data_IF_978405589859
#
_entry.id   IF_978405589859
#
_cell.length_a   1.000
_cell.length_b   1.000
_cell.length_c   1.000
_cell.angle_alpha   90.00
_cell.angle_beta   90.00
_cell.angle_gamma   90.00
#
_symmetry.space_group_name_H-M   'P 1'
#
loop_
_entity.id
_entity.type
_entity.pdbx_description
1 polymer ?
#
# COMPACT_ATOMS: atom_id res chain seq x y z
N UNK A 1 32.10 48.16 4.93
CA UNK A 1 32.19 47.29 4.09
C UNK A 1 32.59 45.97 4.99
N UNK A 2 32.79 45.43 5.93
CA UNK A 2 33.00 44.53 6.99
C UNK A 2 31.59 44.30 7.73
N UNK A 3 30.98 45.10 8.22
CA UNK A 3 29.35 44.62 8.30
C UNK A 3 28.40 43.97 7.69
N UNK A 4 28.32 44.58 6.26
CA UNK A 4 27.26 43.64 5.45
C UNK A 4 28.21 42.10 5.53
N UNK A 5 29.09 41.91 5.38
CA UNK A 5 29.95 40.25 5.19
C UNK A 5 28.95 39.70 6.44
N UNK A 6 29.39 40.14 7.42
CA UNK A 6 28.72 39.49 9.08
C UNK A 6 27.44 39.48 8.95
N UNK A 7 26.80 40.53 8.24
CA UNK A 7 25.27 40.21 8.19
C UNK A 7 24.60 39.54 7.05
N UNK A 8 25.39 39.21 5.84
CA UNK A 8 25.19 38.39 4.81
C UNK A 8 25.29 36.90 5.15
N UNK A 9 26.22 36.50 6.26
CA UNK A 9 27.07 35.46 7.08
C UNK A 9 25.59 34.87 7.91
N UNK A 10 25.41 36.07 8.60
CA UNK A 10 23.63 35.01 9.82
C UNK A 10 22.89 35.28 9.01
N UNK A 11 22.34 35.67 7.93
CA UNK A 11 21.71 35.66 7.15
C UNK A 11 21.99 33.80 6.46
N UNK A 12 22.90 33.54 6.26
CA UNK A 12 23.30 32.64 5.59
C UNK A 12 23.27 31.33 6.52
N UNK A 13 23.50 31.70 7.90
CA UNK A 13 23.46 30.75 9.13
C UNK A 13 21.75 30.46 9.35
N UNK A 14 21.48 31.21 9.58
CA UNK A 14 19.75 31.39 9.61
C UNK A 14 18.77 30.51 8.39
N UNK A 15 19.36 30.97 7.88
CA UNK A 15 18.75 30.06 6.15
C UNK A 15 19.07 28.48 6.45
N UNK A 16 20.28 28.42 6.52
CA UNK A 16 20.74 26.85 6.90
C UNK A 16 20.81 25.79 7.96
N UNK A 17 20.23 26.77 8.90
CA UNK A 17 19.92 26.53 10.61
C UNK A 17 17.99 25.67 10.34
N UNK A 18 17.47 26.13 9.26
CA UNK A 18 15.84 25.96 9.06
C UNK A 18 15.32 24.68 8.27
N UNK A 19 16.67 24.08 7.89
CA UNK A 19 15.80 22.49 7.31
C UNK A 19 16.45 21.98 8.90
N UNK A 20 15.10 21.66 9.47
CA UNK A 20 15.13 20.77 10.84
C UNK A 20 15.23 19.62 9.57
N UNK A 21 15.84 18.45 10.19
CA UNK A 21 15.94 17.19 9.30
C UNK A 21 14.56 16.68 10.00
N UNK A 22 13.65 16.79 9.10
CA UNK A 22 12.23 16.04 9.34
C UNK A 22 12.39 14.41 9.01
N UNK A 23 12.31 14.41 10.75
CA UNK A 23 12.31 12.83 10.94
C UNK A 23 11.63 11.78 9.79
N UNK A 24 12.55 11.32 8.83
CA UNK A 24 12.17 10.87 7.78
C UNK A 24 11.43 9.15 7.83
N UNK A 25 10.15 9.38 7.82
CA UNK A 25 8.87 8.41 8.23
C UNK A 25 9.38 7.48 7.00
N UNK A 26 9.26 6.45 7.87
CA UNK A 26 9.08 5.42 6.76
C UNK A 26 8.38 4.38 7.09
N UNK A 27 7.35 3.74 6.34
CA UNK A 27 6.30 2.83 6.19
C UNK A 27 6.57 1.36 5.16
N UNK A 28 5.95 1.09 6.04
CA UNK A 28 6.03 -0.47 5.41
C UNK A 28 4.36 -0.98 4.68
N UNK A 29 3.89 -1.36 3.76
CA UNK A 29 2.18 -1.40 3.17
C UNK A 29 2.83 -2.70 3.32
N UNK A 30 1.73 -3.80 4.05
CA UNK A 30 1.55 -5.70 3.88
C UNK A 30 0.32 -5.55 3.19
N UNK A 31 -0.01 -6.38 2.04
CA UNK A 31 -1.13 -6.65 1.50
C UNK A 31 -1.38 -8.30 1.56
N UNK A 32 -2.20 -8.55 2.35
CA UNK A 32 -2.78 -10.21 2.31
C UNK A 32 -3.78 -10.60 1.28
N UNK A 33 -3.78 -11.16 0.22
CA UNK A 33 -4.80 -10.83 -0.80
C UNK A 33 -5.85 -11.98 -0.32
N UNK A 34 -7.04 -10.87 0.28
CA UNK A 34 -8.57 -11.52 0.76
C UNK A 34 -8.45 -12.00 2.26
N UNK A 35 -7.46 -11.21 3.20
CA UNK A 35 -7.70 -11.87 4.47
C UNK A 35 -8.88 -10.59 4.91
N UNK A 36 -10.10 -11.57 4.78
CA UNK A 36 -11.47 -10.67 5.20
C UNK A 36 -11.73 -10.77 7.16
N UNK A 37 -11.66 -9.34 7.49
CA UNK A 37 -12.59 -9.35 8.56
C UNK A 37 -13.57 -10.11 9.36
N UNK A 38 -14.07 -11.11 8.49
CA UNK A 38 -14.98 -12.17 8.98
C UNK A 38 -14.33 -13.32 9.21
N UNK A 39 -12.95 -13.69 9.30
CA UNK A 39 -12.11 -14.58 9.56
C UNK A 39 -11.36 -13.69 10.94
N UNK A 40 -11.22 -12.75 11.61
CA UNK A 40 -10.31 -12.18 12.42
C UNK A 40 -12.22 -12.57 13.55
N UNK A 41 -13.06 -12.41 13.41
CA UNK A 41 -13.72 -12.60 14.39
C UNK A 41 -14.35 -13.74 14.53
N UNK A 42 -13.83 -14.80 13.45
CA UNK A 42 -13.63 -16.42 14.17
C UNK A 42 -12.59 -16.71 15.07
N UNK A 43 -11.58 -16.38 14.63
CA UNK A 43 -10.14 -17.00 14.87
C UNK A 43 -9.38 -16.35 16.34
N UNK A 44 -9.82 -15.08 16.65
CA UNK A 44 -9.29 -14.36 17.49
C UNK A 44 -9.17 -14.96 18.76
N UNK A 45 -10.75 -15.52 19.32
CA UNK A 45 -10.82 -16.33 20.50
C UNK A 45 -10.57 -17.76 20.21
N UNK A 46 -10.10 -17.73 19.37
CA UNK A 46 -9.91 -19.80 19.00
C UNK A 46 -8.46 -20.06 18.95
N UNK A 47 -7.21 -19.22 19.30
CA UNK A 47 -5.96 -19.33 18.68
C UNK A 47 -5.32 -18.44 19.53
N UNK A 48 -4.10 -18.66 19.41
CA UNK A 48 -3.07 -17.93 20.20
C UNK A 48 -2.32 -16.74 18.98
N UNK A 49 -2.98 -15.93 19.21
CA UNK A 49 -2.43 -14.58 17.73
C UNK A 49 -1.57 -13.57 18.42
N UNK A 50 -0.66 -13.62 19.08
CA UNK A 50 0.26 -12.93 19.93
C UNK A 50 0.86 -11.53 18.72
N UNK A 51 1.11 -11.74 17.92
CA UNK A 51 1.72 -10.92 16.56
C UNK A 51 0.75 -9.68 16.51
N UNK A 52 -0.23 -10.50 15.82
CA UNK A 52 -1.60 -9.80 15.50
C UNK A 52 -2.29 -8.91 16.97
N UNK A 53 -2.15 -9.34 18.07
CA UNK A 53 -3.03 -8.64 19.02
C UNK A 53 -1.85 -7.86 19.48
N UNK A 54 -0.61 -8.02 19.62
CA UNK A 54 -0.34 -6.55 19.75
C UNK A 54 0.06 -5.33 18.82
N UNK A 55 0.11 -5.56 17.25
CA UNK A 55 -0.53 -4.86 16.64
C UNK A 55 -1.87 -3.88 16.72
N UNK A 56 -2.82 -4.98 17.21
CA UNK A 56 -4.03 -4.11 17.06
C UNK A 56 -4.39 -3.59 18.69
N UNK A 57 -3.86 -4.23 19.36
CA UNK A 57 -4.36 -3.49 21.13
C UNK A 57 -2.56 -2.24 21.00
N UNK A 58 -1.94 -1.85 20.76
CA UNK A 58 -0.83 -1.04 20.59
C UNK A 58 -1.11 0.10 19.35
N UNK A 59 -2.13 -0.28 18.45
CA UNK A 59 -2.39 0.54 17.07
C UNK A 59 -3.72 0.72 16.91
N UNK A 60 -4.08 1.10 15.53
CA UNK A 60 -5.51 0.78 15.28
C UNK A 60 -6.18 -0.88 14.21
N UNK A 61 -7.31 -1.04 14.83
CA UNK A 61 -7.84 -1.93 13.95
C UNK A 61 -8.84 -1.63 13.28
N UNK A 62 -9.52 -2.05 12.10
CA UNK A 62 -10.69 -1.56 11.31
C UNK A 62 -11.01 -2.32 10.35
N UNK A 63 -11.94 -2.51 9.67
CA UNK A 63 -12.60 -2.87 8.62
C UNK A 63 -12.04 -2.01 7.55
N UNK A 64 -11.95 -2.45 5.81
CA UNK A 64 -11.82 -1.67 4.78
C UNK A 64 -12.79 -1.99 3.89
N UNK A 65 -13.81 -1.31 3.54
CA UNK A 65 -14.76 -1.09 2.73
C UNK A 65 -13.78 -0.98 1.49
N UNK A 66 -13.98 -2.47 0.84
CA UNK A 66 -13.35 -2.59 -0.85
C UNK A 66 -13.85 -1.55 -1.63
N UNK A 67 -13.75 -1.66 -2.80
CA UNK A 67 -13.49 -1.52 -4.30
C UNK A 67 -14.75 -1.90 -5.01
N UNK A 68 -15.52 -1.83 -6.27
CA UNK A 68 -16.04 -3.17 -6.76
C UNK A 68 -15.45 -3.02 -8.41
N UNK A 69 -15.02 -3.82 -8.51
CA UNK A 69 -14.99 -5.51 -8.04
C UNK A 69 -14.00 -5.40 -6.92
N UNK A 70 -14.22 -6.53 -5.74
CA UNK A 70 -13.17 -7.28 -5.17
C UNK A 70 -12.42 -8.42 -5.31
N UNK A 71 -11.85 -7.59 -6.92
CA UNK A 71 -10.75 -8.78 -6.94
C UNK A 71 -9.62 -8.05 -6.56
N UNK A 72 -8.61 -8.81 -6.32
CA UNK A 72 -6.71 -8.66 -6.14
C UNK A 72 -6.64 -7.56 -7.06
N UNK A 73 -6.42 -7.46 -8.25
CA UNK A 73 -6.32 -7.16 -9.57
C UNK A 73 -6.37 -5.32 -9.46
N UNK A 74 -7.60 -5.10 -9.28
CA UNK A 74 -8.17 -3.97 -8.96
C UNK A 74 -7.68 -3.41 -7.54
N UNK A 75 -8.47 -4.51 -6.77
CA UNK A 75 -8.32 -3.84 -5.23
C UNK A 75 -6.88 -3.48 -4.72
N UNK A 76 -5.72 -3.94 -5.49
CA UNK A 76 -4.01 -3.65 -4.90
C UNK A 76 -3.71 -2.92 -5.86
N UNK A 77 -4.55 -2.50 -7.42
CA UNK A 77 -4.16 -0.64 -7.68
C UNK A 77 -4.66 0.27 -6.87
N UNK A 78 -6.20 -0.04 -6.74
CA UNK A 78 -6.49 1.06 -5.49
C UNK A 78 -6.18 1.45 -4.58
N UNK A 79 -5.90 0.72 -3.36
CA UNK A 79 -5.07 0.86 -2.27
C UNK A 79 -3.60 1.61 -3.06
N UNK A 80 -2.83 1.40 -3.94
CA UNK A 80 -1.44 2.54 -4.06
C UNK A 80 -1.81 3.63 -5.20
N UNK A 81 -2.98 3.86 -5.63
CA UNK A 81 -3.08 5.04 -6.16
C UNK A 81 -4.33 5.83 -5.97
N UNK A 82 -5.47 5.57 -4.93
CA UNK A 82 -6.21 5.80 -3.98
C UNK A 82 -7.45 6.07 -5.48
N UNK A 83 -7.49 5.22 -6.37
CA UNK A 83 -8.19 5.55 -7.84
C UNK A 83 -9.41 4.56 -7.87
N UNK A 84 -10.35 4.66 -8.07
CA UNK A 84 -11.37 3.39 -8.55
C UNK A 84 -11.37 2.67 -9.96
N UNK A 85 -11.20 1.67 -9.93
CA UNK A 85 -11.37 0.69 -11.39
C UNK A 85 -11.89 1.40 -12.43
N UNK A 86 -12.97 1.88 -12.62
CA UNK A 86 -12.68 2.68 -13.32
C UNK A 86 -11.76 4.45 -13.74
N UNK A 87 -11.37 5.14 -13.16
CA UNK A 87 -10.69 5.57 -13.54
C UNK A 87 -8.89 5.10 -13.53
N UNK A 88 -8.31 4.13 -12.59
CA UNK A 88 -7.29 3.17 -13.20
C UNK A 88 -7.72 2.41 -14.13
N UNK A 89 -8.80 2.17 -14.46
CA UNK A 89 -9.18 0.97 -15.95
C UNK A 89 -8.12 -0.21 -15.69
N UNK A 90 -8.84 -1.05 -14.73
CA UNK A 90 -8.46 -2.40 -14.37
C UNK A 90 -9.43 -3.18 -13.55
N UNK A 91 -10.29 -3.59 -14.32
CA UNK A 91 -11.43 -4.35 -13.67
C UNK A 91 -11.14 -5.42 -13.68
N UNK A 92 -10.42 -6.65 -13.63
CA UNK A 92 -10.00 -7.93 -13.09
C UNK A 92 -9.06 -8.66 -13.10
N UNK A 93 -8.44 -9.62 -13.37
CA UNK A 93 -7.81 -10.44 -13.59
C UNK A 93 -7.73 -10.86 -15.36
N UNK A 94 -8.90 -10.41 -15.71
CA UNK A 94 -9.49 -10.71 -17.27
C UNK A 94 -10.26 -9.88 -17.51
N UNK A 95 -10.12 -8.85 -18.40
CA UNK A 95 -11.12 -8.15 -19.24
C UNK A 95 -10.64 -8.18 -20.66
N UNK A 96 -11.79 -7.50 -21.57
CA UNK A 96 -11.58 -6.84 -23.06
C UNK A 96 -11.63 -5.08 -23.00
N UNK A 97 -10.31 -4.81 -23.78
CA UNK A 97 -10.72 -3.79 -24.30
C UNK A 97 -11.43 -3.25 -25.33
N UNK A 98 -12.27 -3.03 -26.18
CA UNK A 98 -13.58 -2.78 -27.14
C UNK A 98 -12.62 -1.62 -28.22
N UNK A 99 -12.09 -0.34 -27.66
CA UNK A 99 -11.40 0.79 -27.83
C UNK A 99 -10.32 0.29 -28.53
N UNK A 100 -9.33 -0.56 -27.59
CA UNK A 100 -8.01 -1.11 -28.17
C UNK A 100 -8.14 -2.39 -29.27
N UNK A 101 -9.49 -3.28 -29.12
CA UNK A 101 -9.56 -4.38 -29.54
C UNK A 101 -8.28 -5.75 -28.72
N UNK A 102 -8.21 -5.77 -27.79
CA UNK A 102 -7.01 -6.27 -27.20
C UNK A 102 -8.14 -7.09 -25.63
N UNK A 103 -7.42 -8.11 -25.25
CA UNK A 103 -7.83 -8.92 -24.38
C UNK A 103 -6.74 -9.15 -23.46
N UNK A 104 -7.12 -8.78 -22.42
CA UNK A 104 -5.80 -8.76 -20.78
C UNK A 104 -6.63 -10.04 -20.42
N UNK A 105 -5.92 -11.10 -19.79
CA UNK A 105 -5.74 -12.16 -18.99
C UNK A 105 -4.74 -12.60 -18.60
N UNK A 106 -4.05 -13.10 -16.98
CA UNK A 106 -3.20 -12.67 -16.09
C UNK A 106 -1.57 -13.02 -16.57
N UNK A 107 -1.76 -13.89 -17.86
CA UNK A 107 -0.70 -14.56 -18.34
C UNK A 107 0.07 -13.07 -19.11
N UNK A 108 -1.46 -12.32 -19.58
CA UNK A 108 -0.26 -11.15 -21.13
C UNK A 108 -0.64 -10.33 -20.33
N UNK A 109 -1.55 -9.89 -19.40
CA UNK A 109 -1.68 -8.65 -18.50
C UNK A 109 -0.55 -8.16 -17.58
N UNK A 110 0.27 -8.70 -17.02
CA UNK A 110 1.38 -8.51 -16.31
C UNK A 110 2.25 -7.74 -17.24
N UNK A 111 2.22 -7.84 -18.57
CA UNK A 111 2.96 -6.95 -19.84
C UNK A 111 2.08 -5.50 -19.55
N UNK A 112 0.82 -5.64 -19.64
CA UNK A 112 -0.11 -4.53 -20.00
C UNK A 112 -0.21 -3.87 -19.29
N UNK A 113 -0.31 -4.58 -17.78
CA UNK A 113 -0.27 -3.60 -16.12
C UNK A 113 1.22 -2.46 -16.41
N UNK A 114 2.59 -3.67 -16.68
CA UNK A 114 3.79 -2.83 -16.47
C UNK A 114 3.62 -1.65 -17.75
N UNK A 115 3.41 -1.97 -19.06
CA UNK A 115 3.59 -0.88 -20.14
C UNK A 115 2.51 0.04 -20.49
N UNK A 116 1.52 -0.14 -20.42
CA UNK A 116 0.45 0.68 -20.82
C UNK A 116 -0.79 1.15 -20.46
N UNK A 117 -1.22 0.64 -19.06
CA UNK A 117 -2.64 1.35 -18.43
C UNK A 117 -1.61 1.95 -16.99
N UNK A 118 -0.79 1.21 -16.39
CA UNK A 118 0.12 2.27 -15.40
C UNK A 118 0.65 3.57 -15.40
N UNK A 119 0.95 3.57 -17.14
CA UNK A 119 2.01 4.77 -17.69
C UNK A 119 0.86 6.29 -17.63
N UNK A 120 -0.21 5.89 -17.36
CA UNK A 120 -1.19 7.26 -17.40
C UNK A 120 -1.61 7.83 -15.60
N UNK A 121 -0.95 6.39 -14.69
CA UNK A 121 -1.30 6.77 -13.68
C UNK A 121 0.29 6.70 -12.10
N UNK A 122 -0.14 7.68 -11.10
CA UNK A 122 0.97 7.54 -10.45
C UNK A 122 0.97 6.69 -9.16
N UNK A 123 0.99 5.28 -8.84
CA UNK A 123 0.83 4.18 -8.04
C UNK A 123 2.56 5.42 -6.70
N UNK A 124 1.95 5.20 -5.17
CA UNK A 124 2.73 5.01 -4.16
C UNK A 124 4.13 5.66 -4.35
N UNK A 125 4.76 4.17 -4.43
CA UNK A 125 6.27 4.02 -4.90
C UNK A 125 6.70 5.00 -6.12
N UNK A 126 6.12 5.17 -7.57
CA UNK A 126 6.66 6.30 -8.29
C UNK A 126 6.26 7.93 -7.98
N UNK A 127 5.46 8.18 -6.78
CA UNK A 127 4.89 9.37 -6.23
C UNK A 127 6.72 9.42 -5.29
N UNK A 128 6.45 8.68 -4.57
CA UNK A 128 7.91 8.27 -3.60
C UNK A 128 9.07 8.74 -4.31
N UNK A 129 9.28 8.04 -5.53
CA UNK A 129 10.84 8.01 -6.20
C UNK A 129 10.45 9.54 -6.72
N UNK A 130 9.93 9.98 -7.70
CA UNK A 130 9.61 11.11 -8.79
C UNK A 130 9.34 12.87 -8.57
N UNK A 131 8.02 12.55 -7.45
CA UNK A 131 7.28 13.54 -7.37
C UNK A 131 6.06 13.81 -8.14
N UNK A 132 4.85 14.24 -7.35
CA UNK A 132 3.71 13.91 -7.92
C UNK A 132 3.44 14.83 -9.51
N UNK A 133 3.15 14.35 -10.39
CA UNK A 133 3.15 15.04 -11.97
C UNK A 133 3.20 15.93 -12.30
N UNK A 134 1.96 16.87 -11.96
CA UNK A 134 1.77 18.09 -11.93
C UNK A 134 1.78 19.46 -10.94
N UNK A 135 3.03 19.01 -10.29
CA UNK A 135 2.89 19.71 -8.61
C UNK A 135 4.68 19.96 -8.53
N UNK A 136 4.90 21.38 -8.27
CA UNK A 136 6.21 21.93 -7.94
C UNK A 136 6.21 21.83 -5.97
N UNK A 137 5.16 20.68 -5.89
CA UNK A 137 4.61 20.69 -3.97
C UNK A 137 6.25 20.13 -3.63
N UNK A 138 6.39 20.17 -2.31
CA UNK A 138 7.55 19.57 -1.38
C UNK A 138 7.82 17.55 -2.15
N UNK A 139 8.45 17.45 -3.30
CA UNK A 139 9.13 16.07 -2.85
C UNK A 139 10.14 16.32 -2.36
N UNK A 140 10.50 15.00 -1.66
CA UNK A 140 12.04 14.60 -1.37
C UNK A 140 12.98 13.95 -2.12
N UNK A 141 13.77 14.68 -2.60
CA UNK A 141 14.61 14.23 -3.75
C UNK A 141 15.67 12.98 -2.92
N UNK A 142 16.01 11.73 -3.45
CA UNK A 142 16.68 10.81 -2.98
C UNK A 142 15.59 9.67 -2.52
N UNK A 143 14.72 9.95 -1.77
CA UNK A 143 13.64 8.97 -1.21
C UNK A 143 13.46 7.78 -2.25
N UNK A 144 13.34 6.23 -1.32
CA UNK A 144 13.56 5.39 -2.38
C UNK A 144 12.85 4.15 -1.74
N UNK A 145 12.04 3.39 -2.55
CA UNK A 145 11.55 2.32 -2.33
C UNK A 145 11.36 0.53 -2.78
N UNK A 146 11.14 0.10 -2.04
CA UNK A 146 11.01 -1.41 -2.37
C UNK A 146 9.40 -1.71 -2.80
N UNK A 147 9.40 -2.64 -3.52
CA UNK A 147 7.88 -3.35 -4.20
C UNK A 147 8.19 -4.97 -4.30
N UNK A 148 7.67 -5.74 -3.60
CA UNK A 148 8.42 -7.46 -3.49
C UNK A 148 6.72 -8.07 -3.97
N UNK A 149 6.88 -7.72 -4.69
CA UNK A 149 5.77 -9.09 -5.58
C UNK A 149 4.36 -8.37 -5.57
N UNK A 150 3.59 -7.17 -5.36
CA UNK A 150 3.04 -6.15 -5.73
C UNK A 150 2.76 -6.13 -6.98
N UNK A 151 1.49 -6.03 -7.71
CA UNK A 151 1.44 -5.90 -9.14
C UNK A 151 1.79 -4.30 -9.24
N UNK A 152 2.65 -4.33 -10.43
CA UNK A 152 2.26 -3.01 -11.23
C UNK A 152 3.94 -1.89 -10.99
N UNK A 153 4.73 -2.74 -9.53
CA UNK A 153 5.37 -2.37 -9.34
C UNK A 153 7.15 -2.88 -9.62
N UNK A 154 6.84 -3.53 -10.52
CA UNK A 154 8.28 -4.34 -10.82
C UNK A 154 9.15 -4.02 -12.71
N UNK A 155 9.57 -4.87 -12.81
CA UNK A 155 10.90 -4.52 -14.25
C UNK A 155 9.80 -4.23 -15.41
N UNK A 156 9.29 -3.36 -16.13
CA UNK A 156 9.02 -3.26 -17.97
C UNK A 156 9.15 -3.75 -18.67
N UNK A 157 8.32 -3.88 -20.12
CA UNK A 157 9.32 -4.28 -21.37
C UNK A 157 10.34 -3.70 -21.47
N UNK A 158 11.09 -4.63 -22.14
CA UNK A 158 12.13 -3.79 -22.76
C UNK A 158 11.68 -2.83 -24.02
N UNK A 159 11.90 -1.69 -24.06
CA UNK A 159 11.55 -0.60 -24.96
C UNK A 159 10.06 0.50 -24.39
N UNK A 160 9.38 -0.28 -23.17
CA UNK A 160 8.02 0.22 -22.68
C UNK A 160 9.07 1.80 -21.83
N UNK A 161 8.82 2.95 -22.43
CA UNK A 161 9.39 4.04 -21.96
C UNK A 161 8.35 4.47 -21.05
N UNK A 162 7.55 4.45 -19.91
CA UNK A 162 6.24 4.67 -18.88
C UNK A 162 6.65 6.55 -19.28
N UNK A 163 5.11 7.30 -19.35
CA UNK A 163 5.10 8.74 -18.99
C UNK A 163 5.14 8.84 -17.66
N UNK A 164 4.60 8.02 -17.11
CA UNK A 164 4.22 8.04 -15.03
C UNK A 164 4.18 6.43 -14.90
N UNK A 165 3.95 6.45 -13.79
CA UNK A 165 4.44 5.36 -13.03
C UNK A 165 5.48 4.33 -13.12
N UNK A 166 6.65 4.49 -13.03
CA UNK A 166 8.10 4.23 -12.75
C UNK A 166 8.11 3.00 -11.70
N UNK A 167 8.70 1.69 -12.36
CA UNK A 167 8.68 0.88 -11.04
C UNK A 167 9.92 1.35 -9.65
N UNK A 168 9.19 0.44 -8.85
CA UNK A 168 10.38 1.15 -7.78
C UNK A 168 11.81 1.20 -7.92
N UNK A 169 12.80 1.70 -7.50
CA UNK A 169 14.33 1.17 -7.51
C UNK A 169 14.95 -0.22 -7.15
N UNK A 170 13.81 -0.53 -6.14
CA UNK A 170 14.11 -2.45 -5.94
C UNK A 170 12.76 -2.97 -5.98
N UNK A 171 12.97 -4.09 -6.21
CA UNK A 171 11.86 -4.94 -6.88
C UNK A 171 12.10 -6.32 -6.36
N UNK A 172 11.16 -6.90 -6.63
CA UNK A 172 10.47 -8.53 -7.42
C UNK A 172 9.47 -8.89 -7.64
N UNK A 173 9.57 -9.28 -8.89
CA UNK A 173 8.49 -9.96 -9.60
C UNK A 173 8.04 -10.95 -9.11
N UNK A 174 6.55 -11.69 -8.66
CA UNK A 174 6.06 -12.50 -8.54
C UNK A 174 6.46 -13.87 -8.85
N UNK A 175 6.96 -14.64 -7.96
CA UNK A 175 7.85 -15.95 -8.45
C UNK A 175 6.97 -17.07 -7.89
N UNK A 176 6.21 -16.80 -7.38
CA UNK A 176 5.11 -17.85 -6.47
C UNK A 176 6.04 -18.50 -5.52
N UNK A 177 5.21 -19.09 -4.37
CA UNK A 177 6.33 -20.51 -3.43
C UNK A 177 7.12 -19.52 -2.31
N UNK A 178 7.12 -18.45 -2.18
CA UNK A 178 8.07 -17.22 -1.51
C UNK A 178 7.26 -17.23 0.05
N UNK A 179 8.37 -17.58 1.16
CA UNK A 179 7.39 -17.47 2.09
C UNK A 179 6.94 -15.61 2.49
N UNK A 180 6.11 -15.50 3.68
CA UNK A 180 5.95 -14.51 4.06
C UNK A 180 7.53 -13.80 4.88
N UNK A 181 8.07 -14.66 5.57
CA UNK A 181 9.09 -14.46 6.62
C UNK A 181 10.06 -13.93 5.74
N UNK A 182 10.55 -15.01 4.75
CA UNK A 182 11.73 -14.79 3.59
C UNK A 182 11.53 -13.30 3.50
N UNK A 183 10.12 -12.79 2.41
CA UNK A 183 9.97 -11.61 2.07
C UNK A 183 10.28 -10.56 3.03
N UNK A 184 9.53 -10.61 4.57
CA UNK A 184 9.55 -9.70 5.11
C UNK A 184 10.83 -8.89 5.80
N UNK A 185 11.59 -10.41 6.23
CA UNK A 185 13.30 -10.26 6.14
C UNK A 185 14.07 -9.87 5.58
N UNK A 186 13.77 -9.58 4.15
CA UNK A 186 14.75 -9.17 3.07
C UNK A 186 14.16 -7.75 3.16
N UNK A 187 12.77 -7.51 3.00
CA UNK A 187 12.24 -5.78 2.80
C UNK A 187 12.76 -5.26 4.46
N UNK A 188 12.62 -5.47 5.50
CA UNK A 188 13.10 -5.03 7.09
C UNK A 188 14.92 -4.92 6.73
N UNK A 189 15.52 -5.98 6.05
CA UNK A 189 17.24 -5.69 6.18
C UNK A 189 17.42 -4.56 5.11
N UNK A 190 16.53 -5.06 3.87
CA UNK A 190 17.18 -3.93 3.26
C UNK A 190 16.60 -2.64 3.32
N UNK A 191 15.54 -2.04 4.15
CA UNK A 191 15.83 -0.74 4.78
C UNK A 191 16.01 -0.57 5.93
N UNK A 192 16.73 -1.18 6.74
CA UNK A 192 17.79 -1.02 7.62
C UNK A 192 18.95 -0.73 7.61
N UNK A 193 19.41 -1.40 6.34
CA UNK A 193 20.91 -1.01 5.11
C UNK A 193 20.70 0.09 4.32
N UNK A 194 20.04 0.66 4.26
CA UNK A 194 19.63 1.62 2.99
C UNK A 194 18.97 2.88 3.77
N UNK A 195 19.45 3.92 4.30
CA UNK A 195 18.20 4.85 5.32
C UNK A 195 17.62 5.68 4.08
N UNK A 196 18.05 5.99 3.27
CA UNK A 196 17.10 6.55 2.04
C UNK A 196 15.34 5.96 1.56
N UNK A 197 15.66 4.46 1.80
CA UNK A 197 14.41 3.57 1.75
C UNK A 197 13.25 4.28 2.55
N UNK A 198 12.62 4.80 2.11
CA UNK A 198 11.09 4.99 3.03
C UNK A 198 10.21 4.74 2.76
N UNK A 199 9.75 3.97 1.87
CA UNK A 199 8.51 3.34 1.38
C UNK A 199 9.25 1.81 1.45
N UNK A 200 8.40 0.42 1.92
CA UNK A 200 8.58 -0.80 1.69
C UNK A 200 7.09 -1.05 1.28
N UNK A 201 7.16 -2.04 -0.08
CA UNK A 201 5.80 -2.80 -0.16
C UNK A 201 5.74 -3.97 -0.43
N UNK A 202 5.26 -5.05 0.40
CA UNK A 202 4.67 -6.03 0.35
C UNK A 202 3.94 -7.51 0.01
N UNK A 203 3.39 -7.53 -1.25
CA UNK A 203 2.54 -8.44 -1.26
C UNK A 203 2.46 -9.83 -0.71
N UNK A 204 1.60 -10.78 -0.43
CA UNK A 204 1.53 -12.08 -0.04
C UNK A 204 0.17 -12.49 -0.88
N UNK A 205 0.63 -13.52 -1.94
CA UNK A 205 -0.18 -14.56 -2.59
C UNK A 205 -1.67 -15.00 -2.43
N UNK A 206 -1.57 -14.31 -1.12
CA UNK A 206 -2.71 -15.39 -0.23
C UNK A 206 -2.91 -14.36 0.86
N UNK A 207 -3.97 -14.98 1.18
CA UNK A 207 -4.53 -16.06 1.75
C UNK A 207 -5.63 -16.09 0.67
N UNK A 208 -6.43 -15.61 -0.29
CA UNK A 208 -6.48 -16.25 -1.37
C UNK A 208 -6.72 -17.59 -1.95
N UNK A 209 -5.73 -18.00 -2.07
CA UNK A 209 -5.51 -19.57 -2.94
C UNK A 209 -5.85 -20.85 -1.82
N UNK A 210 -5.45 -20.70 -0.47
CA UNK A 210 -5.92 -21.92 0.40
C UNK A 210 -7.57 -21.62 0.69
N UNK A 211 -8.29 -20.79 0.74
CA UNK A 211 -9.23 -20.57 0.51
C UNK A 211 -10.22 -20.90 -0.50
N UNK A 212 -9.35 -20.46 -1.81
CA UNK A 212 -10.01 -21.57 -2.82
C UNK A 212 -9.85 -22.58 -3.30
N UNK A 213 -8.94 -23.75 -2.48
CA UNK A 213 -8.43 -24.96 -2.78
C UNK A 213 -9.68 -25.07 -2.09
N UNK A 214 -9.95 -25.24 -0.27
CA UNK A 214 -10.70 -25.70 0.59
C UNK A 214 -12.27 -25.20 0.60
N UNK A 215 -12.25 -23.80 0.33
CA UNK A 215 -13.43 -22.96 0.51
C UNK A 215 -13.04 -22.00 1.84
N UNK A 216 -14.07 -20.77 2.28
CA UNK A 216 -13.69 -19.51 3.03
C UNK A 216 -13.61 -20.03 4.90
N UNK A 217 -14.28 -20.67 5.04
CA UNK A 217 -14.90 -21.16 6.57
C UNK A 217 -14.14 -22.45 6.91
N UNK A 218 -12.94 -23.29 6.42
CA UNK A 218 -12.48 -24.30 7.13
C UNK A 218 -11.19 -24.93 7.84
N UNK A 219 -11.14 -25.29 8.27
CA UNK A 219 -9.91 -25.48 9.21
C UNK A 219 -8.43 -25.21 8.67
N UNK A 220 -8.62 -25.70 7.24
CA UNK A 220 -6.98 -25.07 6.27
C UNK A 220 -7.26 -23.61 6.12
N UNK A 221 -8.00 -23.13 6.42
CA UNK A 221 -7.86 -21.85 6.04
C UNK A 221 -7.77 -20.94 7.49
N UNK A 222 -8.32 -21.51 8.54
CA UNK A 222 -7.91 -21.29 9.40
C UNK A 222 -6.44 -21.35 10.42
N UNK A 223 -5.84 -22.13 10.61
CA UNK A 223 -4.72 -23.05 10.80
C UNK A 223 -3.80 -22.20 9.88
N UNK A 224 -3.95 -21.47 8.60
CA UNK A 224 -3.27 -21.33 7.89
C UNK A 224 -3.35 -19.42 7.95
N UNK A 225 -4.66 -19.08 9.03
CA UNK A 225 -4.72 -17.44 9.26
C UNK A 225 -4.10 -17.34 11.02
N UNK A 226 -3.77 -18.56 11.51
CA UNK A 226 -3.00 -18.77 13.04
C UNK A 226 -1.45 -19.09 12.66
N UNK A 227 -1.10 -19.12 11.47
CA UNK A 227 -0.18 -19.21 10.59
C UNK A 227 -0.09 -17.64 9.98
N UNK A 228 -1.19 -16.59 10.40
CA UNK A 228 -1.01 -15.11 9.76
C UNK A 228 -0.63 -14.43 11.20
N UNK A 229 -0.77 -14.51 12.51
CA UNK A 229 0.82 -14.56 13.12
C UNK A 229 1.78 -15.10 12.31
N UNK A 230 2.40 -16.38 10.84
CA UNK A 230 3.39 -16.56 10.29
C UNK A 230 2.89 -17.02 8.82
N UNK A 231 2.41 -17.20 7.80
CA UNK A 231 0.72 -16.17 7.17
C UNK A 231 0.09 -17.45 6.01
N UNK A 232 -1.30 -17.67 6.27
CA UNK A 232 -2.28 -17.52 5.31
C UNK A 232 -3.69 -17.39 5.22
N UNK A 233 -5.16 -16.60 4.95
CA UNK A 233 -6.21 -17.13 4.69
C UNK A 233 -7.49 -15.91 3.73
N UNK A 234 -8.52 -16.10 2.58
CA UNK A 234 -8.88 -16.06 1.40
C UNK A 234 -10.51 -14.75 1.46
N UNK A 235 -10.92 -14.48 -0.06
CA UNK A 235 -11.85 -13.52 -0.21
C UNK A 235 -12.97 -14.07 -1.63
N UNK A 236 -13.68 -12.78 -1.93
CA UNK A 236 -14.37 -12.81 -3.60
C UNK A 236 -15.70 -12.13 -3.84
N UNK A 237 -16.27 -11.35 -3.06
CA UNK A 237 -17.43 -10.64 -3.87
C UNK A 237 -18.54 -8.84 -3.22
N UNK A 238 -19.37 -8.48 -3.68
CA UNK A 238 -19.56 -7.31 -3.72
C UNK A 238 -19.02 -6.85 -2.22
N UNK A 239 -18.64 -5.44 -2.05
CA UNK A 239 -18.22 -4.67 -0.72
C UNK A 239 -18.91 -4.29 0.35
N UNK A 240 -20.19 -4.43 -0.24
CA UNK A 240 -21.93 -4.22 0.46
C UNK A 240 -21.51 -6.01 1.64
N UNK A 241 -21.38 -6.80 0.98
CA UNK A 241 -20.76 -8.20 2.35
C UNK A 241 -19.97 -8.11 2.92
N UNK A 242 -20.37 -7.75 4.45
CA UNK A 242 -19.09 -7.76 5.53
C UNK A 242 -17.80 -8.56 5.25
N UNK A 243 -18.38 -9.81 4.54
CA UNK A 243 -17.17 -11.18 4.39
C UNK A 243 -16.15 -10.23 4.06
N UNK A 244 -16.67 -9.34 2.72
CA UNK A 244 -15.67 -8.83 1.86
C UNK A 244 -14.70 -7.53 2.02
N UNK A 245 -15.29 -6.76 3.34
CA UNK A 245 -14.23 -5.65 4.02
C UNK A 245 -12.85 -6.52 4.51
N UNK A 246 -11.42 -6.34 4.03
CA UNK A 246 -10.32 -6.57 4.77
C UNK A 246 -9.98 -6.08 6.24
N UNK A 247 -9.46 -6.31 6.67
CA UNK A 247 -8.60 -6.06 7.81
C UNK A 247 -7.98 -4.57 7.28
N UNK A 248 -8.10 -3.73 8.24
CA UNK A 248 -6.79 -3.09 8.40
C UNK A 248 -6.03 -2.83 9.54
N UNK A 249 -4.86 -2.63 9.57
CA UNK A 249 -4.19 -2.67 11.05
C UNK A 249 -3.35 -1.64 10.70
N UNK A 250 -3.39 -0.67 11.32
CA UNK A 250 -2.31 0.67 11.32
C UNK A 250 -1.18 0.82 12.81
N UNK A 251 0.37 0.11 13.05
CA UNK A 251 0.58 0.82 13.79
C UNK A 251 2.17 1.36 13.71
N UNK A 252 2.61 1.98 14.78
CA UNK A 252 3.58 2.74 14.84
C UNK A 252 3.22 4.26 15.57
N UNK A 253 4.29 5.18 15.44
CA UNK A 253 3.98 6.36 16.25
C UNK A 253 2.62 7.42 15.49
N UNK A 254 2.33 7.05 14.35
CA UNK A 254 1.16 7.67 12.89
C UNK A 254 -0.04 7.68 14.20
N UNK A 255 0.05 6.48 14.60
CA UNK A 255 -1.96 5.76 14.09
C UNK A 255 -1.80 5.86 15.94
N UNK A 256 -3.12 5.92 16.10
CA UNK A 256 -3.78 6.26 17.63
C UNK A 256 -3.49 4.80 18.61
N UNK A 257 -3.81 4.51 19.63
CA UNK A 257 -3.16 3.10 20.18
C UNK A 257 -4.30 2.77 20.64
N UNK A 258 -5.13 1.33 20.96
CA UNK A 258 -5.96 0.87 21.22
C UNK A 258 -7.00 1.07 20.08
N UNK A 259 -6.96 1.84 19.13
CA UNK A 259 -8.06 2.50 18.66
C UNK A 259 -8.63 1.59 17.34
N UNK A 260 -10.02 1.58 17.59
CA UNK A 260 -11.07 1.23 16.66
C UNK A 260 -12.31 1.56 16.31
N UNK A 261 -12.18 2.54 14.24
CA UNK A 261 -13.92 2.93 14.16
C UNK A 261 -14.75 1.78 14.21
N UNK A 262 -16.17 2.45 14.14
CA UNK A 262 -17.17 2.81 14.22
C UNK A 262 -17.53 1.88 12.81
N UNK A 263 -17.18 3.32 11.94
CA UNK A 263 -17.10 2.61 10.40
C UNK A 263 -16.22 2.35 9.46
N UNK A 264 -16.00 1.42 8.52
CA UNK A 264 -14.95 1.18 7.96
C UNK A 264 -14.65 2.31 7.16
N UNK A 265 -12.72 2.05 6.70
CA UNK A 265 -12.21 3.11 6.08
C UNK A 265 -12.44 2.60 4.70
N UNK A 266 -12.07 3.76 3.86
CA UNK A 266 -12.57 3.35 2.44
C UNK A 266 -11.11 3.07 1.67
N UNK A 267 -10.94 1.93 0.79
CA UNK A 267 -10.13 1.76 0.46
C UNK A 267 -8.96 2.57 0.13
N UNK A 268 -9.69 3.33 -1.49
CA UNK A 268 -9.06 4.62 -1.65
C UNK A 268 -8.27 5.76 -0.81
N UNK A 269 -9.17 5.97 0.43
CA UNK A 269 -8.69 6.66 1.20
C UNK A 269 -7.21 6.35 1.73
N UNK A 270 -6.95 5.21 1.24
CA UNK A 270 -5.18 4.28 2.26
C UNK A 270 -4.26 4.96 1.35
N UNK A 271 -4.54 5.22 0.04
CA UNK A 271 -3.61 6.19 -0.73
C UNK A 271 -3.09 7.31 0.01
N UNK A 272 -4.17 8.26 0.45
CA UNK A 272 -4.24 9.45 1.14
C UNK A 272 -3.37 9.78 2.22
N UNK A 273 -3.70 8.62 3.53
CA UNK A 273 -3.04 8.25 4.63
C UNK A 273 -1.91 7.99 4.51
N UNK A 274 -1.25 6.88 3.61
CA UNK A 274 0.17 6.37 2.97
C UNK A 274 0.82 7.80 2.83
N UNK A 275 0.41 9.09 1.75
CA UNK A 275 1.11 10.22 1.47
C UNK A 275 1.27 11.00 2.64
N UNK A 276 -0.22 11.17 3.64
CA UNK A 276 0.08 11.70 4.98
C UNK A 276 1.44 11.38 5.75
N UNK A 277 1.31 9.97 5.76
CA UNK A 277 2.39 9.28 6.88
C UNK A 277 3.71 9.55 6.62
N UNK A 278 4.19 9.42 5.29
CA UNK A 278 5.21 10.05 4.52
C UNK A 278 5.77 10.97 4.48
N UNK A 279 4.40 12.02 4.92
CA UNK A 279 4.36 13.48 4.61
C UNK A 279 4.76 14.18 2.97
N UNK A 280 4.27 13.46 2.04
CA UNK A 280 4.05 14.03 0.81
C UNK A 280 3.26 14.43 0.21
N UNK A 281 2.93 15.24 -0.95
CA UNK A 281 1.73 15.03 -1.62
C UNK A 281 1.08 14.41 -2.04
N UNK A 282 0.05 13.93 -2.29
CA UNK A 282 -1.08 13.00 -3.17
C UNK A 282 -0.58 13.43 -4.51
N UNK A 283 -0.59 12.66 -5.36
CA UNK A 283 -1.28 13.30 -7.01
C UNK A 283 -3.10 12.67 -7.29
N UNK A 284 -3.32 13.46 -8.02
CA UNK A 284 -4.90 13.11 -8.33
C UNK A 284 -5.86 11.88 -8.25
N UNK A 285 -6.06 11.83 -7.11
CA UNK A 285 -6.91 10.51 -7.30
C UNK A 285 -8.53 10.53 -6.36
N UNK A 286 -9.32 9.72 -5.76
CA UNK A 286 -10.74 9.20 -5.96
C UNK A 286 -10.79 9.58 -3.83
N UNK A 287 -9.27 9.17 -3.08
CA UNK A 287 -9.22 9.10 -1.93
C UNK A 287 -9.94 10.78 -1.04
N UNK A 288 -9.52 10.80 -0.31
CA UNK A 288 -9.72 11.97 0.59
C UNK A 288 -9.39 11.98 2.21
N UNK A 289 -8.16 12.26 2.22
CA UNK A 289 -7.63 11.97 3.93
C UNK A 289 -9.01 12.78 5.31
N UNK A 290 -9.47 13.31 4.62
CA UNK A 290 -10.81 13.86 5.57
C UNK A 290 -11.75 13.21 6.56
N UNK A 291 -11.65 11.49 6.12
CA UNK A 291 -12.21 10.89 5.93
C UNK A 291 -11.65 9.83 7.36
N UNK A 292 -10.24 9.85 6.71
CA UNK A 292 -9.47 8.97 7.91
C UNK A 292 -8.98 10.01 8.99
N UNK A 293 -8.98 11.22 9.22
CA UNK A 293 -8.71 12.33 10.22
C UNK A 293 -10.05 12.64 10.95
N UNK A 294 -10.79 12.87 9.99
CA UNK A 294 -11.93 13.54 10.87
C UNK A 294 -13.13 13.03 11.45
N UNK A 295 -13.31 12.53 9.76
CA UNK A 295 -15.08 12.51 9.88
C UNK A 295 -15.97 10.78 9.91
N UNK A 296 -14.39 9.93 10.16
CA UNK A 296 -15.50 8.57 9.73
C UNK A 296 -14.52 7.61 10.64
N UNK A 297 -12.99 7.63 10.85
CA UNK A 297 -12.29 6.85 11.04
C UNK A 297 -11.49 7.51 12.42
N UNK A 298 -10.48 8.89 12.27
CA UNK A 298 -10.07 9.48 13.20
C UNK A 298 -8.66 8.67 13.64
N UNK A 299 -8.11 8.25 12.62
CA UNK A 299 -6.98 6.98 12.78
C UNK A 299 -5.49 7.42 13.59
N UNK A 300 -5.37 8.41 13.19
CA UNK A 300 -3.98 9.21 13.52
C UNK A 300 -4.17 10.15 14.51
N UNK A 301 -2.44 10.08 15.26
CA UNK A 301 -3.04 11.24 15.98
C UNK A 301 -2.53 12.80 15.48
N UNK A 302 -3.45 13.36 16.19
CA UNK A 302 -3.35 14.94 15.57
C UNK A 302 -2.37 15.91 16.78
#
# INVERSE_FOLDING_TARGET
MLNIIYTMLYLLFLFGSLFSLEDRKRLILIGLDGFSYNYWSKIENKYALPNFKHFINDGVFSRVQNIYQTKTFPSLISIVTGLYSENHGIYGSHFYDSNKNIEYNYNITLDAFNGAYLTSIQPIWSLVENGPINCTMPFRPNDKSIVFEWLSGTKLRDNDIPKHGYPASYYQTYIGGSSFSEKLEKLIKMMQENENITLGVLYHDQPDYNGHEYGPYTEEVYEKIVSIDKVKGNHGYGPENKEMNPIFIGYGGYFRKSFKPDKPIRQIDIYELMCNILGITPDKNDGDLKYIIHNNAQLIMT
#
